data_IF_862197852931
#
_entry.id   IF_862197852931
#
_cell.length_a   1.000
_cell.length_b   1.000
_cell.length_c   1.000
_cell.angle_alpha   90.00
_cell.angle_beta   90.00
_cell.angle_gamma   90.00
#
_symmetry.space_group_name_H-M   'P 1'
#
loop_
_entity.id
_entity.type
_entity.pdbx_description
1 polymer ?
#
# COMPACT_ATOMS: atom_id res chain seq x y z
N UNK A 1 -16.04 17.75 6.46
CA UNK A 1 -16.70 17.24 7.90
C UNK A 1 -16.70 16.87 9.43
N UNK A 2 -17.35 16.88 9.81
CA UNK A 2 -16.75 17.05 11.68
C UNK A 2 -16.24 15.08 11.73
N UNK A 3 -15.08 15.02 12.62
CA UNK A 3 -14.82 13.59 12.38
C UNK A 3 -15.85 12.43 13.00
N UNK A 4 -16.55 12.88 14.16
CA UNK A 4 -17.85 12.02 14.76
C UNK A 4 -18.81 11.59 13.66
N UNK A 5 -19.36 12.87 12.67
CA UNK A 5 -20.17 11.96 11.49
C UNK A 5 -19.10 11.06 10.57
N UNK A 6 -17.54 10.96 9.96
CA UNK A 6 -17.09 10.48 9.61
C UNK A 6 -17.00 8.63 9.84
N UNK A 7 -16.67 8.97 11.75
CA UNK A 7 -16.81 7.75 11.91
C UNK A 7 -17.94 6.72 12.04
N UNK A 8 -19.27 7.68 12.54
CA UNK A 8 -20.39 7.26 12.34
C UNK A 8 -20.57 6.29 11.25
N UNK A 9 -20.78 7.26 9.70
CA UNK A 9 -20.99 6.77 8.52
C UNK A 9 -19.95 5.50 8.43
N UNK A 10 -18.49 5.33 8.62
CA UNK A 10 -18.07 3.97 8.40
C UNK A 10 -18.69 2.87 9.55
N UNK A 11 -19.16 3.23 10.72
CA UNK A 11 -19.87 2.02 11.82
C UNK A 11 -20.93 1.55 10.90
N UNK A 12 -21.75 2.43 9.93
CA UNK A 12 -22.84 1.85 9.74
C UNK A 12 -22.47 1.49 8.30
N UNK A 13 -21.62 1.52 7.56
CA UNK A 13 -21.10 1.06 6.48
C UNK A 13 -22.05 1.92 5.42
N UNK A 14 -22.22 3.17 5.39
CA UNK A 14 -22.90 3.93 4.70
C UNK A 14 -22.53 3.97 3.02
N UNK A 15 -23.25 3.41 2.09
CA UNK A 15 -22.54 3.47 0.90
C UNK A 15 -22.45 5.00 0.03
N UNK A 16 -21.88 6.11 0.60
CA UNK A 16 -21.37 6.94 0.76
C UNK A 16 -20.08 7.15 0.68
N UNK A 17 -19.20 6.06 2.12
CA UNK A 17 -17.99 5.79 2.01
C UNK A 17 -17.55 5.20 1.26
N UNK A 18 -17.61 4.62 0.06
CA UNK A 18 -17.24 2.97 0.01
C UNK A 18 -16.38 3.38 -1.13
N UNK A 19 -16.01 4.89 -1.75
CA UNK A 19 -15.18 5.11 -2.68
C UNK A 19 -14.18 5.96 -1.84
N UNK A 20 -14.64 6.75 -0.70
CA UNK A 20 -13.78 7.23 0.23
C UNK A 20 -13.75 8.55 0.31
N UNK A 21 -14.57 8.81 -1.20
CA UNK A 21 -14.55 10.81 -1.76
C UNK A 21 -15.26 10.72 -0.45
N UNK A 22 -16.30 10.73 0.58
CA UNK A 22 -16.89 11.25 1.56
C UNK A 22 -16.59 10.91 2.51
N UNK A 23 -14.92 10.75 3.09
CA UNK A 23 -14.87 10.48 4.21
C UNK A 23 -13.62 12.19 4.43
N UNK A 24 -13.49 12.70 3.29
CA UNK A 24 -12.47 13.70 3.53
C UNK A 24 -11.63 13.79 3.83
N UNK A 25 -10.22 14.33 3.19
CA UNK A 25 -9.00 14.02 3.44
C UNK A 25 -7.72 15.23 3.78
N UNK A 26 -8.21 16.38 3.79
CA UNK A 26 -8.23 17.72 4.20
C UNK A 26 -7.20 18.06 5.33
N UNK A 27 -7.25 16.72 6.34
CA UNK A 27 -6.32 16.56 7.81
C UNK A 27 -5.08 15.78 7.93
N UNK A 28 -5.25 15.31 6.65
CA UNK A 28 -3.50 14.84 6.15
C UNK A 28 -2.96 15.57 5.41
N UNK A 29 -1.80 16.00 5.48
CA UNK A 29 -1.35 16.66 4.20
C UNK A 29 -1.40 15.53 2.65
N UNK A 30 -0.82 16.02 1.51
CA UNK A 30 -0.80 15.11 0.67
C UNK A 30 0.68 14.34 0.68
N UNK A 31 1.87 15.08 1.88
CA UNK A 31 2.55 14.20 1.48
C UNK A 31 2.37 12.66 2.72
N UNK A 32 1.43 13.22 3.64
CA UNK A 32 1.65 12.35 4.64
C UNK A 32 0.16 10.88 4.20
N UNK A 33 -0.44 11.54 3.34
CA UNK A 33 -1.45 10.19 2.52
C UNK A 33 -0.78 9.58 1.63
N UNK A 34 0.61 10.19 1.00
CA UNK A 34 1.26 9.27 0.01
C UNK A 34 2.10 8.32 0.80
N UNK A 35 2.80 8.51 1.96
CA UNK A 35 2.92 7.91 3.10
C UNK A 35 2.22 6.73 3.48
N UNK A 36 1.28 6.97 3.96
CA UNK A 36 0.35 5.65 4.69
C UNK A 36 -0.09 4.81 3.68
N UNK A 37 -0.44 5.15 2.49
CA UNK A 37 -0.20 4.96 1.23
C UNK A 37 0.59 3.42 1.03
N UNK A 38 1.57 4.21 1.00
CA UNK A 38 2.50 3.40 1.18
C UNK A 38 2.91 1.83 1.97
N UNK A 39 2.93 2.75 3.14
CA UNK A 39 2.34 1.55 4.52
C UNK A 39 1.47 0.98 4.26
N UNK A 40 0.28 1.36 3.89
CA UNK A 40 -1.06 -0.23 3.63
C UNK A 40 -0.87 -0.55 2.67
N UNK A 41 -0.16 -0.06 1.48
CA UNK A 41 0.10 -1.04 -0.05
C UNK A 41 1.12 -2.26 0.75
N UNK A 42 2.37 -1.91 1.92
CA UNK A 42 2.85 -2.96 2.22
C UNK A 42 1.78 -3.70 3.36
N UNK A 43 1.20 -3.47 4.15
CA UNK A 43 0.57 -4.09 4.70
C UNK A 43 -0.60 -5.05 4.10
N UNK A 44 -0.96 -4.47 3.22
CA UNK A 44 -1.56 -5.92 2.84
C UNK A 44 -1.06 -6.64 1.59
N UNK A 45 0.36 -6.44 1.51
CA UNK A 45 0.84 -7.10 0.09
C UNK A 45 0.61 -7.30 -0.80
N UNK A 46 0.12 -5.95 -1.13
CA UNK A 46 -0.35 -5.43 -2.71
C UNK A 46 0.40 -6.26 -3.55
N UNK A 47 -0.46 -6.37 -4.92
CA UNK A 47 0.56 -6.98 -6.12
C UNK A 47 1.72 -5.31 -6.64
N UNK A 48 2.78 -5.92 -7.44
CA UNK A 48 3.81 -5.12 -7.87
C UNK A 48 2.95 -3.80 -8.70
N UNK A 49 2.40 -3.67 -9.54
CA UNK A 49 1.67 -2.71 -10.19
C UNK A 49 1.10 -1.41 -9.19
N UNK A 50 0.78 -2.08 -7.77
CA UNK A 50 -0.29 -1.49 -7.01
C UNK A 50 1.57 -0.49 -6.21
N UNK A 51 2.13 -1.55 -5.72
CA UNK A 51 3.16 -0.83 -5.19
C UNK A 51 4.08 0.33 -6.37
N UNK A 52 3.89 -0.15 -7.58
CA UNK A 52 4.40 1.09 -8.75
C UNK A 52 3.71 2.35 -8.61
N UNK A 53 2.56 2.05 -8.79
CA UNK A 53 1.20 3.93 -8.78
C UNK A 53 1.71 4.16 -7.33
N UNK A 54 1.61 3.83 -6.21
CA UNK A 54 1.94 5.07 -5.12
C UNK A 54 3.29 4.96 -5.11
N UNK A 55 4.60 4.13 -4.94
CA UNK A 55 5.75 4.97 -5.30
C UNK A 55 6.06 5.88 -6.19
N UNK A 56 5.39 5.60 -7.22
CA UNK A 56 5.48 6.64 -8.65
C UNK A 56 4.82 8.15 -7.65
N UNK A 57 3.58 7.86 -7.43
CA UNK A 57 2.90 9.09 -6.74
C UNK A 57 3.48 9.62 -5.50
N UNK A 58 4.61 8.61 -4.87
CA UNK A 58 4.73 9.18 -3.87
C UNK A 58 6.22 10.19 -4.09
N UNK A 59 7.10 9.50 -5.07
CA UNK A 59 8.40 10.49 -5.88
C UNK A 59 7.77 11.51 -6.46
N UNK A 60 6.44 11.91 -7.33
CA UNK A 60 6.10 12.83 -7.89
C UNK A 60 5.63 13.73 -6.78
N UNK A 61 5.59 12.96 -5.49
CA UNK A 61 5.00 13.94 -4.63
C UNK A 61 5.95 14.62 -3.89
N UNK A 62 7.44 14.66 -4.42
CA UNK A 62 8.67 15.00 -3.80
C UNK A 62 9.14 13.86 -2.50
N UNK A 63 8.41 13.12 -2.21
CA UNK A 63 8.83 12.12 -1.17
C UNK A 63 10.70 11.82 -1.13
N UNK A 64 10.90 12.05 -0.35
CA UNK A 64 12.57 11.55 -0.64
C UNK A 64 12.87 9.90 -0.24
N UNK A 65 13.04 8.85 -1.52
CA UNK A 65 13.47 7.83 -1.11
C UNK A 65 14.25 7.13 0.10
N UNK A 66 14.59 7.93 1.07
CA UNK A 66 14.68 7.03 2.15
C UNK A 66 13.71 7.58 3.41
N UNK A 67 13.04 8.43 2.88
CA UNK A 67 11.61 8.59 3.81
C UNK A 67 10.45 6.84 3.86
N UNK A 68 10.29 6.28 2.69
CA UNK A 68 9.93 5.19 1.77
C UNK A 68 10.80 4.06 2.84
N UNK A 69 11.63 4.06 2.73
CA UNK A 69 12.94 3.14 3.52
C UNK A 69 12.03 3.45 5.20
N UNK A 70 12.31 4.66 5.40
CA UNK A 70 11.73 4.84 6.82
C UNK A 70 10.50 4.16 7.42
N UNK A 71 9.45 4.13 6.47
CA UNK A 71 8.24 3.30 6.29
C UNK A 71 8.14 1.76 6.63
N UNK A 72 9.01 1.46 5.62
CA UNK A 72 9.31 0.17 6.05
C UNK A 72 10.01 -0.33 7.06
N UNK A 73 10.54 0.43 7.46
CA UNK A 73 11.77 0.44 9.20
C UNK A 73 10.33 0.52 10.28
N UNK A 74 9.88 1.27 9.71
CA UNK A 74 8.54 1.93 10.72
C UNK A 74 7.37 0.57 10.99
N UNK A 75 6.89 0.35 10.27
CA UNK A 75 5.90 -1.07 10.18
C UNK A 75 6.60 -1.89 10.10
N UNK A 76 7.49 -2.86 10.48
CA UNK A 76 7.76 -4.17 10.54
C UNK A 76 7.07 -4.24 12.08
N UNK A 77 7.48 -3.85 12.92
CA UNK A 77 6.34 -4.35 14.31
C UNK A 77 5.20 -4.25 14.30
N UNK A 78 4.18 -3.74 12.94
CA UNK A 78 3.25 -3.42 13.25
C UNK A 78 2.82 -5.19 12.44
N UNK A 79 3.09 -4.66 11.27
CA UNK A 79 2.92 -5.85 9.84
C UNK A 79 3.53 -7.56 9.96
N UNK A 80 4.80 -7.49 10.72
CA UNK A 80 5.74 -8.28 11.04
C UNK A 80 7.00 -8.45 9.61
N UNK A 81 8.33 -8.51 10.04
CA UNK A 81 9.07 -9.00 9.55
C UNK A 81 9.21 -9.62 8.09
N UNK A 82 8.45 -10.83 8.30
CA UNK A 82 8.14 -11.47 7.00
C UNK A 82 7.69 -10.67 5.94
N UNK A 83 6.61 -9.99 6.24
CA UNK A 83 5.64 -8.81 5.72
C UNK A 83 6.54 -7.95 4.66
N UNK A 84 7.04 -7.38 5.25
CA UNK A 84 8.29 -6.15 4.86
C UNK A 84 9.77 -6.92 3.98
N UNK A 85 10.15 -7.97 4.15
CA UNK A 85 11.12 -8.69 3.32
C UNK A 85 10.78 -8.60 2.15
N UNK A 86 9.80 -9.29 2.18
CA UNK A 86 8.50 -9.67 0.31
C UNK A 86 7.96 -8.53 0.10
N UNK A 87 7.87 -7.28 0.69
CA UNK A 87 7.45 -5.95 0.26
C UNK A 87 8.99 -5.24 -0.58
N UNK A 88 10.01 -5.85 0.03
CA UNK A 88 11.08 -4.61 -0.16
C UNK A 88 12.26 -5.35 -1.55
N UNK A 89 11.76 -6.08 -2.07
CA UNK A 89 12.15 -6.17 -3.59
C UNK A 89 11.29 -5.25 -5.03
N UNK A 90 9.99 -5.12 -4.19
CA UNK A 90 8.95 -4.15 -4.98
C UNK A 90 9.13 -3.49 -4.94
N UNK A 91 9.48 -2.57 -4.20
CA UNK A 91 10.36 -1.28 -3.36
C UNK A 91 11.31 -1.22 -4.11
N UNK A 92 12.24 -1.45 -4.07
CA UNK A 92 13.63 -1.24 -4.38
C UNK A 92 13.45 -1.22 -5.82
N UNK A 93 12.92 -1.88 -6.55
CA UNK A 93 12.47 -1.63 -8.35
C UNK A 93 11.23 -0.49 -8.87
N UNK A 94 10.60 -0.01 -7.64
CA UNK A 94 10.08 1.35 -7.86
C UNK A 94 11.00 2.13 -7.86
N UNK A 95 11.74 1.97 -6.81
CA UNK A 95 13.13 3.44 -6.59
C UNK A 95 14.03 3.20 -7.47
N UNK A 96 13.87 2.96 -8.55
CA UNK A 96 14.90 1.85 -9.50
C UNK A 96 16.37 1.42 -9.47
N UNK A 97 16.17 0.71 -8.15
CA UNK A 97 17.25 -0.08 -7.82
C UNK A 97 17.08 -1.51 -8.45
N UNK A 98 18.51 -1.69 -8.97
CA UNK A 98 18.55 -3.10 -9.81
C UNK A 98 18.74 -4.38 -8.76
N UNK A 99 18.19 -5.64 -9.62
CA UNK A 99 17.53 -6.79 -9.07
C UNK A 99 19.12 -6.98 -8.21
N UNK A 100 19.15 -7.89 -6.72
CA UNK A 100 20.28 -8.29 -6.89
C UNK A 100 19.94 -9.64 -6.43
N UNK A 101 20.71 -10.38 -7.00
CA UNK A 101 20.76 -12.31 -7.24
C UNK A 101 20.32 -12.63 -6.49
N UNK A 102 18.78 -13.87 -6.66
CA UNK A 102 18.36 -14.25 -5.63
C UNK A 102 17.31 -13.59 -5.54
N UNK A 103 16.27 -12.68 -5.85
CA UNK A 103 15.43 -11.80 -5.66
C UNK A 103 13.92 -12.68 -6.21
N UNK A 104 13.93 -13.16 -7.82
CA UNK A 104 12.81 -13.94 -8.56
C UNK A 104 12.58 -14.94 -8.35
N UNK A 105 12.83 -15.64 -6.85
CA UNK A 105 11.85 -16.68 -6.39
C UNK A 105 10.58 -16.53 -5.38
N UNK A 106 10.65 -15.28 -4.72
CA UNK A 106 9.54 -14.45 -4.11
C UNK A 106 8.87 -14.24 -5.03
N UNK A 107 8.79 -13.60 -5.56
CA UNK A 107 7.18 -12.95 -6.45
C UNK A 107 6.66 -13.73 -7.30
N UNK A 108 7.00 -14.92 -7.74
CA UNK A 108 6.21 -15.78 -8.21
C UNK A 108 5.27 -16.52 -7.83
N UNK A 109 5.17 -16.75 -5.91
CA UNK A 109 4.61 -17.10 -4.91
C UNK A 109 3.35 -16.13 -4.93
N UNK A 110 3.38 -15.16 -4.75
CA UNK A 110 2.58 -13.81 -4.40
C UNK A 110 1.58 -13.78 -5.38
N UNK A 111 2.07 -13.40 -6.96
CA UNK A 111 1.17 -13.69 -7.63
C UNK A 111 0.34 -14.33 -7.98
N UNK A 112 0.29 -15.84 -7.70
CA UNK A 112 -0.35 -17.26 -8.24
C UNK A 112 -1.37 -17.07 -6.67
N UNK A 113 -0.98 -16.69 -5.85
CA UNK A 113 -1.81 -16.50 -4.10
C UNK A 113 -3.06 -15.34 -4.93
N UNK A 114 -2.78 -14.37 -5.42
CA UNK A 114 -3.92 -13.40 -5.62
C UNK A 114 -4.92 -13.76 -6.79
N UNK A 115 -4.23 -14.68 -7.67
CA UNK A 115 -5.08 -14.97 -9.11
C UNK A 115 -5.77 -16.31 -8.44
N UNK A 116 -5.58 -17.08 -7.39
CA UNK A 116 -6.15 -18.15 -6.70
C UNK A 116 -7.67 -17.50 -6.40
N UNK A 117 -7.72 -16.08 -6.14
CA UNK A 117 -9.04 -15.71 -4.63
C UNK A 117 -9.95 -15.10 -5.51
N UNK A 118 -10.07 -15.16 -7.02
CA UNK A 118 -10.90 -14.43 -7.82
C UNK A 118 -12.01 -15.11 -7.67
N UNK A 119 -13.36 -14.41 -7.52
CA UNK A 119 -14.55 -15.41 -7.50
C UNK A 119 -15.01 -15.89 -8.72
N UNK A 120 -15.17 -17.04 -9.12
CA UNK A 120 -15.54 -17.78 -10.44
C UNK A 120 -17.37 -17.44 -10.75
N UNK A 121 -17.35 -16.66 -11.36
CA UNK A 121 -18.74 -15.92 -11.84
C UNK A 121 -19.18 -17.23 -11.87
N UNK A 122 -20.88 -17.48 -11.54
CA UNK A 122 -21.40 -18.46 -11.59
C UNK A 122 -22.34 -18.00 -13.24
N UNK A 123 -22.35 -18.91 -13.94
CA UNK A 123 -23.13 -18.49 -15.28
C UNK A 123 -24.30 -19.00 -15.52
#
# INVERSE_FOLDING_TARGET
MDHAEVLRRLTINDERVADGAALGDDALSGRDRALVRIAAAVAVGASVPTYGAEIDAAVEAGIDPAEVVGVLAAVVPVVGLPTVVAAAPRVALALGLEPVEGWDDADAAADDAAAEGAPRRPG
#
